data_IF_425781455548
#
_entry.id   IF_425781455548
#
_cell.length_a   1.000
_cell.length_b   1.000
_cell.length_c   1.000
_cell.angle_alpha   90.00
_cell.angle_beta   90.00
_cell.angle_gamma   90.00
#
_symmetry.space_group_name_H-M   'P 1'
#
loop_
_entity.id
_entity.type
_entity.pdbx_description
1 polymer ?
#
# COMPACT_ATOMS: atom_id res chain seq x y z
N UNK A 1 9.55 -15.42 9.42
CA UNK A 1 8.39 -14.64 9.97
C UNK A 1 8.52 -14.24 8.32
N UNK A 2 8.94 -13.30 7.94
CA UNK A 2 8.57 -12.73 6.56
C UNK A 2 7.99 -12.82 5.63
N UNK A 3 8.05 -14.51 5.47
CA UNK A 3 7.45 -15.14 4.40
C UNK A 3 5.96 -15.02 4.14
N UNK A 4 5.20 -14.86 5.62
CA UNK A 4 3.82 -14.66 5.87
C UNK A 4 3.38 -13.68 5.24
N UNK A 5 3.87 -12.42 5.60
CA UNK A 5 3.51 -11.19 5.27
C UNK A 5 3.49 -10.85 3.63
N UNK A 6 4.83 -11.60 2.69
CA UNK A 6 5.29 -11.39 1.44
C UNK A 6 3.60 -12.47 0.83
N UNK A 7 3.60 -13.60 0.80
CA UNK A 7 2.24 -14.16 0.26
C UNK A 7 1.19 -13.35 0.10
N UNK A 8 0.32 -12.62 1.34
CA UNK A 8 -0.56 -11.70 1.56
C UNK A 8 -0.61 -10.82 0.85
N UNK A 9 0.74 -10.01 0.84
CA UNK A 9 1.04 -9.02 -0.15
C UNK A 9 0.57 -8.94 -1.45
N UNK A 10 1.33 -10.40 -2.06
CA UNK A 10 1.53 -10.81 -3.71
C UNK A 10 -0.28 -10.60 -4.01
N UNK A 11 -0.79 -11.68 -2.70
CA UNK A 11 -2.28 -12.59 -3.31
C UNK A 11 -3.11 -11.02 -2.98
N UNK A 12 -2.37 -9.84 -2.50
CA UNK A 12 -3.74 -8.66 -2.69
C UNK A 12 -3.08 -7.59 -3.57
N UNK A 13 -2.00 -7.92 -4.20
CA UNK A 13 -1.55 -6.85 -5.31
C UNK A 13 -2.15 -8.12 -6.55
N UNK A 14 -2.46 -9.29 -6.70
CA UNK A 14 -3.38 -9.77 -7.97
C UNK A 14 -4.98 -9.23 -7.63
N UNK A 15 -5.40 -9.08 -6.50
CA UNK A 15 -6.76 -8.78 -6.03
C UNK A 15 -7.16 -7.27 -6.83
N UNK A 16 -6.10 -6.56 -6.34
CA UNK A 16 -6.14 -5.42 -7.03
C UNK A 16 -5.85 -5.25 -8.47
N UNK A 17 -4.86 -6.12 -8.56
CA UNK A 17 -4.86 -5.67 -10.48
C UNK A 17 -6.11 -6.37 -11.39
N UNK A 18 -6.66 -7.59 -10.31
CA UNK A 18 -7.87 -8.16 -11.32
C UNK A 18 -9.33 -7.21 -10.88
N UNK A 19 -9.69 -6.21 -9.78
CA UNK A 19 -10.54 -6.18 -9.09
C UNK A 19 -10.55 -4.35 -8.90
N UNK A 20 -9.83 -3.97 -8.76
CA UNK A 20 -9.58 -2.67 -9.19
C UNK A 20 -10.97 -1.74 -9.05
N UNK A 21 -11.57 -2.11 -10.52
CA UNK A 21 -12.76 -1.28 -11.32
C UNK A 21 -13.51 -1.13 -10.08
N UNK A 22 -13.68 -2.43 -9.59
CA UNK A 22 -14.97 -2.44 -8.61
C UNK A 22 -14.69 -1.72 -7.24
N UNK A 23 -13.75 -1.05 -6.99
CA UNK A 23 -13.05 -0.86 -5.71
C UNK A 23 -13.76 0.72 -5.69
N UNK A 24 -14.86 1.35 -4.90
CA UNK A 24 -15.19 2.71 -5.30
C UNK A 24 -14.16 3.53 -4.01
N UNK A 25 -12.60 3.29 -4.20
CA UNK A 25 -11.99 4.11 -3.06
C UNK A 25 -11.06 5.23 -4.19
N UNK A 26 -10.56 6.66 -3.50
CA UNK A 26 -9.89 7.05 -4.58
C UNK A 26 -8.64 6.92 -5.25
N UNK A 27 -8.74 6.85 -7.04
CA UNK A 27 -7.89 6.53 -7.78
C UNK A 27 -7.80 4.60 -7.93
N UNK A 28 -8.72 4.17 -7.25
CA UNK A 28 -8.04 2.49 -7.07
C UNK A 28 -8.72 2.15 -8.98
N UNK A 29 -9.43 2.71 -9.30
CA UNK A 29 -10.29 2.55 -10.65
C UNK A 29 -8.63 2.37 -11.59
N UNK A 30 -7.84 3.51 -11.21
CA UNK A 30 -6.24 3.66 -12.00
C UNK A 30 -5.31 2.78 -11.38
N UNK A 31 -5.39 1.76 -10.67
CA UNK A 31 -4.42 0.98 -9.89
C UNK A 31 -3.13 0.08 -10.64
N UNK A 32 -1.95 0.90 -10.43
CA UNK A 32 -1.59 1.08 -9.22
C UNK A 32 -0.99 2.67 -9.22
N UNK A 33 -1.87 3.31 -9.79
CA UNK A 33 -1.41 4.97 -9.77
C UNK A 33 -2.15 5.94 -9.40
N UNK A 34 -2.03 6.72 -8.44
CA UNK A 34 -2.48 7.89 -7.29
C UNK A 34 -3.49 6.87 -6.16
N UNK A 35 -3.37 5.56 -6.28
CA UNK A 35 -3.98 4.98 -5.61
C UNK A 35 -3.09 4.34 -3.89
N UNK A 36 -2.11 4.50 -3.74
CA UNK A 36 -0.63 4.23 -2.87
C UNK A 36 -1.48 4.33 -1.29
N UNK A 37 -1.84 5.56 -0.80
CA UNK A 37 -2.39 5.72 0.57
C UNK A 37 -3.60 4.33 0.84
N UNK A 38 -4.51 4.37 0.24
CA UNK A 38 -5.47 3.61 0.38
C UNK A 38 -5.13 2.05 -0.06
N UNK A 39 -4.06 1.32 -1.08
CA UNK A 39 -3.74 0.29 -1.04
C UNK A 39 -2.98 -0.03 0.54
N UNK A 40 -1.99 1.20 0.79
CA UNK A 40 -1.52 0.85 2.51
C UNK A 40 -2.23 0.52 3.24
N UNK A 41 -3.44 1.13 3.42
CA UNK A 41 -4.64 1.06 4.64
C UNK A 41 -5.12 -0.31 4.03
N UNK A 42 -5.47 -1.13 3.04
CA UNK A 42 -6.51 -2.04 2.88
C UNK A 42 -5.22 -3.36 2.99
N UNK A 43 -4.04 -3.35 2.48
CA UNK A 43 -2.67 -3.87 3.01
C UNK A 43 -2.52 -3.84 4.60
N UNK A 44 -2.47 -2.90 4.89
CA UNK A 44 -2.49 -3.03 6.53
C UNK A 44 -3.66 -3.74 7.30
N UNK A 45 -4.91 -3.22 6.64
CA UNK A 45 -5.87 -3.80 8.21
C UNK A 45 -5.57 -5.88 7.35
N UNK A 46 -5.79 -6.21 6.20
CA UNK A 46 -5.18 -7.59 5.95
C UNK A 46 -4.04 -7.93 6.68
N UNK A 47 -3.25 -7.52 6.68
CA UNK A 47 -2.40 -8.28 7.97
C UNK A 47 -2.46 -8.06 9.45
N UNK A 48 -3.25 -6.99 9.42
CA UNK A 48 -3.43 -7.21 11.16
C UNK A 48 -4.71 -7.94 11.33
N UNK A 49 -5.47 -8.56 10.31
CA UNK A 49 -6.41 -9.20 10.93
C UNK A 49 -6.13 -10.68 10.65
N UNK A 50 -5.33 -11.24 9.55
CA UNK A 50 -4.08 -12.32 9.86
C UNK A 50 -3.20 -12.34 10.66
N UNK A 51 -2.73 -11.15 11.32
CA UNK A 51 -1.70 -11.24 12.12
C UNK A 51 -1.84 -10.37 13.25
N UNK A 52 -2.56 -10.23 14.24
CA UNK A 52 -3.10 -9.41 15.02
C UNK A 52 -1.84 -8.77 15.82
N UNK A 53 -0.86 -9.63 15.91
CA UNK A 53 0.47 -8.68 16.98
C UNK A 53 1.66 -8.66 15.89
N UNK A 54 1.22 -7.88 14.63
CA UNK A 54 2.02 -7.68 13.67
C UNK A 54 2.68 -5.82 13.79
N UNK A 55 3.52 -5.55 14.01
CA UNK A 55 3.57 -4.26 13.94
C UNK A 55 3.51 -3.34 12.64
N UNK A 56 2.32 -3.01 12.50
CA UNK A 56 2.48 -2.25 11.32
C UNK A 56 1.82 -0.82 10.92
N UNK A 57 3.02 0.13 10.37
CA UNK A 57 3.25 1.47 10.01
C UNK A 57 3.12 2.04 9.19
N UNK A 58 2.01 3.27 8.76
CA UNK A 58 1.99 3.29 7.18
C UNK A 58 3.25 4.71 7.45
N UNK A 59 3.59 4.55 5.86
CA UNK A 59 4.66 5.66 5.56
C UNK A 59 4.50 6.76 4.59
N UNK A 60 4.54 8.06 5.02
CA UNK A 60 4.22 9.28 4.13
C UNK A 60 5.48 9.79 3.58
N UNK A 61 6.11 9.54 2.47
CA UNK A 61 7.47 9.79 1.46
C UNK A 61 7.04 10.81 0.93
N UNK A 62 7.96 12.02 1.47
CA UNK A 62 7.79 13.24 0.40
C UNK A 62 9.30 13.55 -0.22
N UNK A 63 8.92 14.12 -1.53
CA UNK A 63 9.77 15.00 -2.02
C UNK A 63 10.53 16.12 -1.71
N UNK A 64 11.77 16.12 -2.65
CA UNK A 64 12.17 18.07 -1.73
C UNK A 64 11.74 18.93 -2.36
N UNK A 65 11.68 19.12 -3.66
CA UNK A 65 11.49 19.77 -4.78
C UNK A 65 10.18 19.94 -5.25
N UNK A 66 9.36 18.48 -5.54
CA UNK A 66 8.13 18.65 -6.06
C UNK A 66 7.21 18.15 -5.30
N UNK A 67 5.57 18.37 -5.27
CA UNK A 67 5.15 18.11 -3.85
C UNK A 67 4.44 16.50 -4.21
N UNK A 68 4.93 15.95 -4.78
CA UNK A 68 4.72 14.35 -5.20
C UNK A 68 4.71 13.58 -3.23
N UNK A 69 3.99 13.09 -2.98
CA UNK A 69 4.09 11.98 -2.21
C UNK A 69 3.57 10.98 -2.25
N UNK A 70 4.22 10.05 -1.50
CA UNK A 70 4.17 8.09 -1.76
C UNK A 70 3.65 7.72 -0.75
N UNK A 71 3.04 6.65 -0.79
CA UNK A 71 2.58 6.06 0.56
C UNK A 71 2.92 4.11 0.59
N UNK A 72 3.57 3.69 1.21
CA UNK A 72 4.08 2.30 1.38
C UNK A 72 3.52 2.09 3.04
N UNK A 73 3.77 0.88 3.28
CA UNK A 73 3.55 0.09 4.72
C UNK A 73 4.94 -0.94 4.82
N UNK A 74 5.19 -0.28 6.46
CA UNK A 74 5.91 -0.99 7.35
C UNK A 74 5.48 -1.75 8.06
N UNK A 75 5.88 -3.27 8.25
CA UNK A 75 5.60 -4.59 8.83
C UNK A 75 6.71 -4.79 9.30
N UNK A 76 6.79 -5.15 10.54
CA UNK A 76 7.72 -5.40 11.40
C UNK A 76 9.20 -5.42 10.81
N UNK A 77 9.52 -3.83 10.56
CA UNK A 77 10.34 -3.54 9.79
C UNK A 77 10.84 -3.62 8.50
N UNK A 78 10.15 -4.32 7.84
CA UNK A 78 9.93 -4.64 6.42
C UNK A 78 8.96 -3.55 5.16
N UNK A 79 9.83 -3.24 4.14
CA UNK A 79 8.93 -2.53 3.78
C UNK A 79 8.08 -3.08 2.84
N UNK A 80 7.14 -2.87 2.65
CA UNK A 80 5.79 -3.35 1.54
C UNK A 80 5.04 -2.18 0.83
N UNK A 81 5.35 -1.89 -0.57
CA UNK A 81 4.89 -1.31 -1.33
C UNK A 81 3.94 -1.96 -2.60
N UNK A 82 2.71 -2.11 -2.48
CA UNK A 82 2.39 -2.61 -3.99
C UNK A 82 2.10 -1.41 -4.93
N UNK A 83 2.87 -0.38 -5.12
CA UNK A 83 2.38 0.83 -6.31
C UNK A 83 3.25 1.28 -6.62
N UNK A 84 4.68 1.19 -6.22
CA UNK A 84 6.20 1.84 -6.08
C UNK A 84 6.25 2.28 -8.43
N UNK A 85 5.91 0.86 -8.91
CA UNK A 85 5.55 0.84 -10.02
C UNK A 85 4.95 2.09 -11.24
N UNK A 86 4.09 3.04 -10.50
CA UNK A 86 3.56 3.76 -11.14
C UNK A 86 5.04 4.89 -11.07
N UNK A 87 5.97 4.82 -10.49
CA UNK A 87 6.85 5.61 -10.85
C UNK A 87 7.84 5.26 -11.83
N UNK A 88 7.84 4.07 -12.33
CA UNK A 88 8.86 3.83 -13.35
C UNK A 88 8.87 4.45 -14.70
N UNK A 89 7.80 5.01 -15.08
CA UNK A 89 7.77 6.27 -16.70
C UNK A 89 9.08 7.29 -16.76
N UNK A 90 9.32 7.90 -15.25
CA UNK A 90 9.83 8.71 -15.41
C UNK A 90 10.65 8.91 -14.06
N UNK A 91 10.96 7.97 -13.13
CA UNK A 91 11.63 7.62 -12.00
C UNK A 91 13.03 6.89 -12.39
N UNK A 92 13.11 5.88 -13.26
CA UNK A 92 13.82 4.74 -13.70
C UNK A 92 15.03 4.85 -13.98
N UNK A 93 15.18 6.29 -14.84
CA UNK A 93 16.31 6.62 -15.08
C UNK A 93 17.76 6.86 -14.01
N UNK A 94 16.54 7.86 -12.87
CA UNK A 94 17.72 8.43 -12.16
C UNK A 94 17.79 7.60 -10.76
N UNK A 95 16.43 7.06 -10.48
CA UNK A 95 16.38 6.26 -8.99
C UNK A 95 16.26 4.80 -9.19
N UNK A 96 16.86 3.83 -10.25
CA UNK A 96 16.69 2.80 -10.94
C UNK A 96 15.27 2.01 -10.08
N UNK A 97 13.95 2.67 -10.42
CA UNK A 97 12.26 2.64 -9.60
C UNK A 97 12.18 1.35 -10.22
N UNK A 98 11.96 0.26 -9.10
CA UNK A 98 11.46 -1.18 -9.02
C UNK A 98 10.22 -0.99 -10.57
N UNK A 99 10.22 -1.90 -10.98
CA UNK A 99 9.17 -2.42 -11.91
C UNK A 99 7.88 -3.43 -11.66
N UNK A 100 7.67 -4.19 -10.35
CA UNK A 100 7.52 -4.51 -9.58
C UNK A 100 7.04 -4.37 -8.13
N UNK A 101 5.94 -4.57 -7.25
CA UNK A 101 6.08 -4.32 -5.70
C UNK A 101 6.71 -4.87 -5.24
N UNK A 102 7.65 -3.78 -3.93
CA UNK A 102 8.25 -4.37 -3.17
C UNK A 102 7.57 -4.97 -1.83
N UNK A 103 8.39 -6.68 -1.34
CA UNK A 103 7.70 -7.40 -0.44
C UNK A 103 8.84 -8.09 0.37
N UNK A 104 8.61 -7.04 1.29
CA UNK A 104 9.74 -7.10 2.74
C UNK A 104 10.89 -6.79 2.85
N UNK A 105 11.26 -5.66 1.98
CA UNK A 105 12.92 -5.27 1.89
C UNK A 105 13.20 -4.51 3.07
N UNK A 106 14.19 -4.84 2.98
CA UNK A 106 14.95 -3.55 4.84
C UNK A 106 14.58 -2.40 4.11
N UNK A 107 15.03 -1.57 3.11
CA UNK A 107 15.09 0.01 2.87
C UNK A 107 14.14 0.10 1.73
N UNK A 108 13.31 1.12 1.77
CA UNK A 108 12.67 1.62 0.47
C UNK A 108 13.71 2.15 -0.94
N UNK A 109 13.65 1.58 -1.94
CA UNK A 109 14.39 1.38 -3.28
C UNK A 109 14.44 3.67 -3.88
N UNK A 110 12.88 4.28 -3.17
CA UNK A 110 13.17 5.48 -3.65
C UNK A 110 13.07 6.39 -2.61
N UNK A 111 14.15 5.98 -1.58
CA UNK A 111 13.82 6.45 -0.20
C UNK A 111 15.12 8.06 -0.55
N UNK A 112 15.50 7.76 -1.74
CA UNK A 112 16.64 9.36 -2.24
C UNK A 112 15.66 9.97 -2.76
N UNK A 113 14.63 9.88 -3.50
CA UNK A 113 13.78 10.55 -3.66
C UNK A 113 12.46 11.39 -2.88
N UNK A 114 11.84 10.05 -2.21
CA UNK A 114 11.37 10.77 -0.82
C UNK A 114 11.92 10.48 0.07
N UNK A 115 12.61 11.53 0.59
CA UNK A 115 13.49 11.92 1.22
C UNK A 115 13.04 11.89 2.81
N UNK A 116 12.16 12.82 2.97
CA UNK A 116 10.89 13.56 3.87
C UNK A 116 10.05 12.26 4.53
N UNK A 117 9.87 11.66 5.18
CA UNK A 117 9.08 10.35 5.88
C UNK A 117 7.72 10.77 7.67
N UNK A 118 6.80 10.96 6.80
CA UNK A 118 6.31 10.73 8.40
C UNK A 118 5.50 9.17 8.13
N UNK A 119 6.03 8.79 9.81
CA UNK A 119 5.40 7.40 10.33
C UNK A 119 4.15 7.68 11.14
N UNK A 120 3.04 6.92 10.66
CA UNK A 120 1.73 7.06 11.13
C UNK A 120 1.44 5.44 11.86
N UNK A 121 0.53 4.84 13.16
CA UNK A 121 0.37 4.29 13.56
C UNK A 121 -1.05 3.49 12.34
N UNK A 122 -1.16 2.70 12.39
CA UNK A 122 -2.36 1.95 11.62
C UNK A 122 -3.64 2.95 11.32
N UNK A 123 -3.96 3.21 12.77
CA UNK A 123 -5.16 3.66 13.34
C UNK A 123 -5.03 5.30 12.64
N UNK A 124 -4.02 6.21 12.98
CA UNK A 124 -4.13 7.68 13.00
C UNK A 124 -3.90 7.42 11.32
N UNK A 125 -3.44 6.80 10.17
CA UNK A 125 -3.19 6.40 8.83
C UNK A 125 -5.19 6.66 8.53
N UNK A 126 -5.39 5.70 8.84
CA UNK A 126 -7.02 4.70 8.38
C UNK A 126 -7.82 6.29 8.95
N UNK A 127 -7.64 6.59 9.76
CA UNK A 127 -8.37 7.83 10.06
C UNK A 127 -8.42 8.93 9.53
N UNK A 128 -6.97 9.39 9.31
CA UNK A 128 -6.92 10.14 8.06
C UNK A 128 -7.48 9.92 7.19
N UNK A 129 -7.19 8.55 6.46
CA UNK A 129 -7.91 8.62 5.04
C UNK A 129 -9.29 8.82 5.00
N UNK A 130 -10.23 8.06 5.99
CA UNK A 130 -11.56 8.16 6.00
C UNK A 130 -12.02 9.68 6.35
N UNK A 131 -11.32 10.24 6.82
CA UNK A 131 -11.76 12.31 6.94
C UNK A 131 -11.47 13.08 5.72
N UNK A 132 -10.55 12.86 5.47
CA UNK A 132 -9.84 13.82 4.20
C UNK A 132 -9.43 13.36 3.01
N UNK A 133 -9.98 12.14 2.27
CA UNK A 133 -9.87 11.55 0.95
C UNK A 133 -10.84 10.29 0.32
N UNK A 134 -11.58 9.68 1.82
CA UNK A 134 -12.30 8.69 1.21
C UNK A 134 -13.74 9.20 2.28
N UNK A 135 -14.61 8.14 2.55
CA UNK A 135 -15.62 8.14 3.64
C UNK A 135 -15.16 6.95 3.96
N UNK A 136 -15.73 6.05 5.50
CA UNK A 136 -15.56 5.02 5.79
C UNK A 136 -16.15 3.72 5.03
N UNK A 137 -17.37 4.02 4.84
CA UNK A 137 -18.38 3.51 4.22
C UNK A 137 -17.87 2.64 3.24
N UNK A 138 -17.12 3.68 2.18
CA UNK A 138 -16.19 3.02 0.68
C UNK A 138 -14.97 2.07 0.93
N UNK A 139 -14.35 2.80 2.64
CA UNK A 139 -13.65 1.69 2.67
C UNK A 139 -13.90 0.01 3.31
N UNK A 140 -14.87 0.23 4.10
CA UNK A 140 -15.14 -1.06 4.53
C UNK A 140 -16.08 -1.99 2.89
N UNK A 141 -16.66 -1.17 1.92
CA UNK A 141 -17.00 -2.39 1.21
C UNK A 141 -15.78 -2.95 0.31
N UNK A 142 -14.58 -1.73 0.42
CA UNK A 142 -13.66 -2.03 -0.82
C UNK A 142 -13.11 -3.72 0.09
N UNK A 143 -12.78 -3.49 1.34
CA UNK A 143 -12.54 -4.31 2.29
C UNK A 143 -12.90 -5.38 2.06
N UNK A 144 -14.44 -5.26 2.33
CA UNK A 144 -15.42 -6.78 2.55
C UNK A 144 -15.07 -7.60 1.00
N UNK A 145 -14.92 -6.52 0.01
CA UNK A 145 -14.09 -7.60 -1.84
C UNK A 145 -13.28 -8.10 -1.26
N UNK A 146 -12.16 -7.38 -0.61
CA UNK A 146 -10.90 -7.63 -0.54
C UNK A 146 -10.69 -9.12 0.64
N UNK A 147 -11.19 -9.39 1.21
CA UNK A 147 -11.86 -10.46 2.40
C UNK A 147 -12.19 -11.31 1.63
N UNK A 148 -13.51 -11.65 0.69
CA UNK A 148 -13.80 -12.18 -0.04
C UNK A 148 -12.78 -12.95 -0.85
N UNK A 149 -12.24 -12.14 -1.83
CA UNK A 149 -11.38 -12.36 -2.85
C UNK A 149 -10.25 -13.50 -2.27
N UNK A 150 -9.51 -12.65 -1.21
CA UNK A 150 -8.50 -13.38 -0.49
C UNK A 150 -9.19 -15.01 -0.07
N UNK A 151 -10.16 -14.67 0.45
CA UNK A 151 -10.38 -16.09 1.00
C UNK A 151 -10.69 -17.66 -0.31
N UNK A 152 -11.33 -16.62 -1.36
CA UNK A 152 -11.44 -17.39 -2.46
C UNK A 152 -9.76 -18.06 -2.84
N UNK A 153 -9.13 -17.26 -2.67
CA UNK A 153 -7.48 -17.42 -3.67
C UNK A 153 -6.80 -18.64 -2.64
N UNK A 154 -6.96 -19.04 -1.42
CA UNK A 154 -6.08 -19.23 -0.05
C UNK A 154 -6.63 -20.71 0.40
N UNK A 155 -7.61 -21.12 -0.30
CA UNK A 155 -8.44 -22.40 -0.26
C UNK A 155 -7.86 -23.10 -1.52
#
# INVERSE_FOLDING_TARGET
>A
MNKKYIEVAKLLHAIFQQYHERMDLPFFCTYPLNCCQGASILLGQLILDLHPNAKVTIVKGSSRKDDNHHYWLEVDKKIFDLTVEQFVSWMNKKYHCPASPIYGDKKHPLAGYFFYKQRFSFDDAYQIFITKHANEEDVVEAYGMVLLKYFELVQ
#
